data_IF_856196061782
#
_entry.id   IF_856196061782
#
_cell.length_a   1.000
_cell.length_b   1.000
_cell.length_c   1.000
_cell.angle_alpha   90.00
_cell.angle_beta   90.00
_cell.angle_gamma   90.00
#
_symmetry.space_group_name_H-M   'P 1'
#
loop_
_entity.id
_entity.type
_entity.pdbx_description
1 polymer ?
#
# COMPACT_ATOMS: atom_id res chain seq x y z
N UNK A 1 12.41 19.62 -17.93
CA UNK A 1 12.37 20.14 -17.22
C UNK A 1 12.96 19.03 -15.99
N UNK A 2 13.41 19.24 -14.85
CA UNK A 2 14.23 18.31 -14.12
C UNK A 2 12.99 17.91 -13.74
N UNK A 3 12.76 16.76 -13.51
CA UNK A 3 11.66 15.11 -12.42
C UNK A 3 11.78 16.04 -10.96
N UNK A 4 10.78 16.54 -10.52
CA UNK A 4 10.64 17.20 -9.29
C UNK A 4 11.67 16.36 -8.07
N UNK A 5 11.36 15.60 -7.79
CA UNK A 5 12.30 14.59 -6.74
C UNK A 5 13.81 14.86 -7.36
N UNK A 6 13.97 15.43 -8.40
CA UNK A 6 16.07 15.54 -8.77
C UNK A 6 16.40 16.48 -7.81
N UNK A 7 15.56 17.55 -7.41
CA UNK A 7 16.13 18.77 -6.82
C UNK A 7 15.65 18.53 -4.92
N UNK A 8 15.46 17.28 -4.63
CA UNK A 8 15.41 16.79 -3.32
C UNK A 8 17.16 16.46 -3.23
N UNK A 9 17.85 17.31 -2.75
CA UNK A 9 19.13 16.84 -2.39
C UNK A 9 19.05 16.87 -0.92
N UNK A 10 20.48 16.25 -0.39
CA UNK A 10 20.87 15.64 1.13
C UNK A 10 20.63 16.79 1.80
N UNK A 11 21.05 17.86 1.04
CA UNK A 11 21.20 19.43 1.70
C UNK A 11 19.62 19.64 2.25
N UNK A 12 18.92 19.59 1.14
CA UNK A 12 17.61 20.12 1.05
C UNK A 12 16.89 19.11 2.19
N UNK A 13 16.91 18.23 2.06
CA UNK A 13 16.48 17.24 2.86
C UNK A 13 16.76 17.78 4.33
N UNK A 14 18.06 18.41 4.71
CA UNK A 14 18.46 18.93 6.05
C UNK A 14 17.83 20.53 6.77
N UNK A 15 17.85 20.95 5.27
CA UNK A 15 17.20 22.54 5.15
C UNK A 15 15.57 22.18 6.20
N UNK A 16 15.05 21.21 5.32
CA UNK A 16 13.61 21.41 5.44
C UNK A 16 13.55 20.68 7.23
N UNK A 17 14.15 20.00 7.80
CA UNK A 17 14.03 19.23 8.43
C UNK A 17 14.36 19.96 9.78
N UNK A 18 15.39 21.31 9.83
CA UNK A 18 15.85 22.47 10.35
C UNK A 18 15.26 23.84 10.35
N UNK A 19 14.11 23.87 9.28
CA UNK A 19 13.15 24.91 8.60
C UNK A 19 11.99 24.76 9.95
N UNK A 20 11.72 23.66 10.65
CA UNK A 20 10.74 22.97 11.31
C UNK A 20 11.74 23.20 13.29
N UNK A 21 12.67 23.37 13.32
CA UNK A 21 13.41 23.28 14.61
C UNK A 21 13.94 21.94 15.03
N UNK A 22 14.33 21.48 14.53
CA UNK A 22 15.47 19.97 14.73
C UNK A 22 16.64 20.24 14.14
N UNK A 23 17.74 20.30 14.92
CA UNK A 23 19.10 20.61 14.20
C UNK A 23 19.38 18.68 14.29
N UNK A 24 20.46 19.49 12.73
CA UNK A 24 20.75 17.76 11.95
C UNK A 24 22.01 18.08 12.30
N UNK A 25 22.56 16.71 13.19
CA UNK A 25 24.38 16.43 13.28
C UNK A 25 24.84 15.99 11.36
N UNK A 26 23.94 16.33 10.25
CA UNK A 26 24.34 15.83 9.02
C UNK A 26 24.08 14.80 8.65
N UNK A 27 23.98 13.62 9.12
CA UNK A 27 23.97 12.39 8.56
C UNK A 27 22.50 12.33 7.89
N UNK A 28 22.28 12.13 6.66
CA UNK A 28 21.20 11.79 5.90
C UNK A 28 21.44 10.08 5.31
N UNK A 29 20.49 9.54 5.44
CA UNK A 29 20.74 8.05 4.71
C UNK A 29 19.21 7.99 4.26
N UNK A 30 19.10 7.81 2.77
CA UNK A 30 17.83 7.54 2.09
C UNK A 30 17.42 6.24 2.40
N UNK A 31 16.51 5.99 2.41
CA UNK A 31 15.61 4.51 2.73
C UNK A 31 14.91 4.47 1.46
N UNK A 32 14.65 3.15 1.25
CA UNK A 32 14.01 2.53 -0.07
C UNK A 32 12.96 2.90 -0.33
N UNK A 33 12.31 4.04 -0.78
CA UNK A 33 11.09 3.98 -1.23
C UNK A 33 10.87 5.01 -2.57
N UNK A 34 10.01 4.18 -3.17
CA UNK A 34 10.01 4.59 -4.57
C UNK A 34 9.29 5.63 -4.34
N UNK A 35 7.93 5.33 -4.04
CA UNK A 35 6.99 6.27 -4.40
C UNK A 35 6.80 8.42 -3.77
N UNK A 36 6.98 7.70 -2.83
CA UNK A 36 7.65 9.07 -1.58
C UNK A 36 9.25 9.44 -1.13
N UNK A 37 9.83 9.93 -1.21
CA UNK A 37 11.32 9.99 -0.69
C UNK A 37 11.57 10.11 0.69
N UNK A 38 12.32 8.85 0.98
CA UNK A 38 12.14 8.90 2.62
C UNK A 38 13.05 8.30 3.00
N UNK A 39 13.84 10.10 3.98
CA UNK A 39 15.14 9.91 4.67
C UNK A 39 15.08 9.51 6.11
N UNK A 40 16.11 9.13 6.78
CA UNK A 40 16.65 9.06 7.97
C UNK A 40 17.61 10.24 8.12
N UNK A 41 17.05 10.80 8.82
CA UNK A 41 17.86 12.50 9.41
C UNK A 41 18.26 12.33 10.71
N UNK A 42 19.76 12.57 10.95
CA UNK A 42 20.13 12.30 12.61
C UNK A 42 19.85 14.00 12.85
N UNK A 43 19.32 13.60 14.49
CA UNK A 43 19.48 14.71 14.96
C UNK A 43 20.37 15.28 16.09
N UNK A 44 20.69 16.14 16.29
CA UNK A 44 21.75 16.19 17.31
C UNK A 44 21.22 15.92 18.79
N UNK A 45 22.14 15.48 19.55
CA UNK A 45 21.47 14.71 21.09
C UNK A 45 20.35 14.14 21.10
N UNK A 46 20.07 13.77 19.94
CA UNK A 46 18.80 12.64 20.16
C UNK A 46 18.59 11.54 19.05
N UNK A 47 17.69 10.73 18.88
CA UNK A 47 17.19 9.95 18.10
C UNK A 47 17.29 10.13 16.99
N UNK A 48 17.79 9.46 15.78
CA UNK A 48 17.39 9.43 14.02
C UNK A 48 16.26 9.39 13.99
N UNK A 49 15.49 10.93 13.24
CA UNK A 49 13.98 11.26 12.50
C UNK A 49 13.22 10.51 11.20
N UNK A 50 12.61 10.24 10.84
CA UNK A 50 12.15 9.31 9.56
C UNK A 50 11.52 10.59 8.79
N UNK A 51 11.93 11.48 7.64
CA UNK A 51 11.68 12.53 7.37
C UNK A 51 10.78 11.59 6.01
N UNK A 52 9.64 11.71 5.74
CA UNK A 52 9.02 11.45 4.33
C UNK A 52 8.29 12.82 3.59
N UNK A 53 9.03 12.72 2.79
CA UNK A 53 8.69 13.76 1.60
C UNK A 53 7.63 13.43 0.15
N UNK A 54 6.21 13.53 0.47
CA UNK A 54 4.68 13.06 -0.44
C UNK A 54 5.46 13.42 -1.92
N UNK A 55 5.27 12.37 -2.42
CA UNK A 55 5.60 12.82 -3.98
C UNK A 55 4.28 14.14 -4.56
N UNK A 56 5.14 15.32 -4.99
CA UNK A 56 4.30 16.11 -5.93
C UNK A 56 3.31 15.39 -6.76
N UNK A 57 1.84 16.12 -6.28
CA UNK A 57 0.51 15.81 -7.25
C UNK A 57 -0.06 14.22 -7.60
N UNK A 58 0.33 13.53 -6.57
CA UNK A 58 -0.18 12.18 -6.30
C UNK A 58 -1.46 12.34 -5.14
N UNK A 59 -1.17 13.63 -4.05
CA UNK A 59 -2.60 13.81 -2.77
C UNK A 59 -2.36 14.92 -3.05
N UNK A 60 -3.44 15.45 -2.37
CA UNK A 60 -3.72 16.90 -2.32
C UNK A 60 -3.35 16.51 -0.54
N UNK A 61 -3.36 18.25 0.03
CA UNK A 61 -3.05 18.22 1.12
C UNK A 61 -4.02 17.72 2.37
N UNK A 62 -5.56 18.02 2.25
CA UNK A 62 -6.45 17.03 2.84
C UNK A 62 -6.63 15.73 2.80
N UNK A 63 -6.50 14.97 1.54
CA UNK A 63 -5.98 13.76 1.66
C UNK A 63 -4.63 13.23 2.09
N UNK A 64 -3.79 13.97 2.60
CA UNK A 64 -2.57 13.74 3.52
C UNK A 64 -2.83 13.72 4.80
N UNK A 65 -3.68 15.04 5.40
CA UNK A 65 -3.52 14.96 6.27
C UNK A 65 -4.93 14.05 7.01
N UNK A 66 -5.44 13.54 5.88
CA UNK A 66 -6.63 12.42 5.92
C UNK A 66 -6.28 10.89 7.22
N UNK A 67 -4.78 10.79 5.90
CA UNK A 67 -3.99 9.89 6.53
C UNK A 67 -3.57 9.71 8.12
N UNK A 68 -3.06 11.30 8.19
CA UNK A 68 -2.20 11.47 9.48
C UNK A 68 -3.77 11.87 10.60
N UNK A 69 -4.81 12.10 10.59
CA UNK A 69 -5.93 12.57 11.21
C UNK A 69 -6.29 10.72 11.87
N UNK A 70 -6.48 10.00 10.53
CA UNK A 70 -6.70 7.93 10.60
C UNK A 70 -4.96 7.51 11.32
N UNK A 71 -4.08 8.00 11.32
CA UNK A 71 -3.02 7.27 12.19
C UNK A 71 -3.21 7.87 13.37
N UNK A 72 -3.57 9.22 14.05
CA UNK A 72 -3.76 9.68 15.14
C UNK A 72 -5.00 8.19 15.46
N UNK A 73 -5.95 8.95 15.16
CA UNK A 73 -7.00 8.01 15.80
C UNK A 73 -6.94 6.41 15.84
N UNK A 74 -6.32 5.73 15.42
CA UNK A 74 -5.73 4.30 15.27
C UNK A 74 -4.51 4.47 16.83
N UNK A 75 -3.66 5.06 16.90
CA UNK A 75 -2.88 5.47 17.88
C UNK A 75 -3.90 5.67 19.34
N UNK A 76 -4.66 6.75 19.38
CA UNK A 76 -5.43 6.67 20.59
C UNK A 76 -6.37 5.79 21.08
N UNK A 77 -6.84 4.74 19.96
CA UNK A 77 -7.16 3.54 20.28
C UNK A 77 -6.38 2.51 20.54
N UNK A 78 -5.11 2.90 20.88
CA UNK A 78 -3.80 1.62 20.80
C UNK A 78 -3.30 1.16 19.71
N UNK A 79 -3.68 1.16 18.87
CA UNK A 79 -3.30 0.67 17.68
C UNK A 79 -2.03 0.78 17.47
N UNK A 80 -1.22 -0.22 17.19
CA UNK A 80 0.19 -0.06 17.11
C UNK A 80 0.63 0.28 15.85
N UNK A 81 0.81 1.89 15.62
CA UNK A 81 1.03 2.43 14.42
C UNK A 81 1.96 3.46 14.43
N UNK A 82 2.98 3.53 13.61
CA UNK A 82 3.73 4.61 13.64
C UNK A 82 3.61 6.06 13.01
N UNK A 83 2.48 6.85 13.91
CA UNK A 83 2.22 7.80 13.78
C UNK A 83 3.29 9.21 13.56
N UNK A 84 2.70 10.27 12.34
CA UNK A 84 3.51 10.97 12.41
C UNK A 84 3.75 12.21 13.42
N UNK A 85 4.57 12.68 13.25
CA UNK A 85 4.80 13.79 14.93
C UNK A 85 4.33 15.06 14.74
N UNK A 86 3.53 15.06 15.36
CA UNK A 86 3.13 16.91 15.46
C UNK A 86 3.60 18.02 16.00
N UNK A 87 4.38 18.45 15.39
CA UNK A 87 5.20 20.12 15.77
C UNK A 87 4.16 21.14 15.30
N UNK A 88 4.40 22.14 16.78
CA UNK A 88 3.63 23.15 16.85
C UNK A 88 2.23 23.32 16.21
N UNK A 89 1.86 22.22 16.57
CA UNK A 89 0.03 21.83 15.94
C UNK A 89 -0.20 21.53 14.69
N UNK A 90 0.84 21.02 14.01
CA UNK A 90 0.72 20.98 12.98
C UNK A 90 1.50 19.26 12.69
N UNK A 91 0.75 18.21 11.47
CA UNK A 91 2.01 16.88 10.91
C UNK A 91 2.06 17.28 9.84
N UNK A 92 1.43 17.72 8.74
CA UNK A 92 2.20 18.26 7.25
C UNK A 92 3.10 19.85 7.42
N UNK A 93 4.29 19.70 7.02
CA UNK A 93 4.92 20.69 6.64
C UNK A 93 5.03 20.99 5.02
N UNK A 94 5.97 22.07 4.51
CA UNK A 94 6.43 22.49 3.26
C UNK A 94 7.71 23.22 3.43
N UNK A 95 8.43 22.63 2.68
CA UNK A 95 9.65 23.40 2.49
C UNK A 95 10.20 22.99 0.94
N UNK A 96 10.52 24.33 0.19
CA UNK A 96 10.87 24.22 -1.63
C UNK A 96 9.96 23.68 -2.15
N UNK A 97 8.83 23.77 -2.04
CA UNK A 97 7.95 23.22 -2.32
C UNK A 97 7.48 21.92 -2.37
N UNK A 98 8.25 21.42 -1.59
CA UNK A 98 7.71 19.84 -0.79
C UNK A 98 7.41 19.61 0.17
N UNK A 99 6.17 18.67 0.19
CA UNK A 99 5.06 18.45 1.25
C UNK A 99 6.30 17.55 2.59
N UNK A 100 6.35 17.67 3.64
CA UNK A 100 6.94 16.26 4.32
C UNK A 100 6.37 16.46 5.74
N UNK A 101 6.59 14.96 6.46
CA UNK A 101 6.49 14.99 7.28
C UNK A 101 7.64 14.19 8.11
N UNK A 102 7.41 13.93 9.74
CA UNK A 102 8.60 13.43 10.50
C UNK A 102 7.82 12.11 11.20
N UNK A 103 8.38 11.09 11.22
CA UNK A 103 7.90 10.31 12.11
C UNK A 103 9.27 9.57 12.96
N UNK A 104 9.23 9.12 14.21
CA UNK A 104 9.64 8.88 14.83
C UNK A 104 10.68 7.29 14.54
N UNK A 105 11.51 7.36 14.77
CA UNK A 105 12.84 6.16 14.01
C UNK A 105 11.69 4.56 15.16
N UNK A 106 11.14 4.01 14.15
CA UNK A 106 10.77 2.65 14.49
C UNK A 106 11.95 1.39 13.69
N UNK A 107 12.28 0.31 14.24
CA UNK A 107 13.00 -0.81 13.63
C UNK A 107 12.36 -1.78 14.24
N UNK A 108 12.29 -2.88 13.53
CA UNK A 108 12.03 -4.08 13.34
C UNK A 108 12.36 -5.45 12.39
N UNK A 109 11.62 -6.05 12.51
CA UNK A 109 11.87 -7.17 11.33
C UNK A 109 10.26 -7.73 10.83
N UNK A 110 10.35 -7.96 9.77
CA UNK A 110 8.71 -8.21 8.98
C UNK A 110 8.26 -9.70 9.66
N UNK A 111 7.21 -9.96 9.75
CA UNK A 111 6.20 -11.12 9.69
C UNK A 111 6.53 -12.09 9.23
N UNK A 112 7.12 -13.14 10.28
CA UNK A 112 7.55 -15.15 9.26
C UNK A 112 6.38 -15.42 8.48
N UNK A 113 6.39 -15.60 6.91
CA UNK A 113 5.19 -15.64 6.25
C UNK A 113 4.95 -17.09 6.74
N UNK A 114 3.42 -17.62 6.79
CA UNK A 114 2.82 -18.44 7.42
C UNK A 114 3.18 -19.26 8.57
N UNK A 115 3.66 -18.16 9.66
CA UNK A 115 3.50 -18.26 10.93
C UNK A 115 2.15 -18.34 11.55
N UNK A 116 1.62 -19.38 12.20
CA UNK A 116 0.22 -18.96 12.48
C UNK A 116 0.43 -18.41 13.99
N UNK A 117 1.20 -18.48 14.87
CA UNK A 117 1.12 -17.70 15.75
C UNK A 117 1.05 -16.18 16.03
N UNK A 118 1.90 -15.76 14.50
CA UNK A 118 2.28 -14.35 14.45
C UNK A 118 0.61 -13.90 13.53
N UNK A 119 0.50 -15.27 12.60
CA UNK A 119 -1.22 -15.08 12.20
C UNK A 119 -2.16 -14.21 12.74
N UNK A 120 -2.32 -15.49 13.86
CA UNK A 120 -3.42 -14.98 15.17
C UNK A 120 -3.67 -13.61 15.44
N UNK A 121 -1.86 -13.04 16.20
CA UNK A 121 -2.08 -11.80 16.36
C UNK A 121 -1.93 -10.50 15.37
N UNK A 122 -1.37 -11.15 14.03
CA UNK A 122 -1.93 -9.74 13.17
C UNK A 122 -3.67 -10.01 13.07
N UNK A 123 -4.03 -10.74 12.83
CA UNK A 123 -5.51 -11.14 12.68
C UNK A 123 -6.24 -9.78 14.04
N UNK A 124 -5.39 -10.14 15.52
CA UNK A 124 -6.04 -8.76 16.63
C UNK A 124 -5.99 -7.95 16.05
N UNK A 125 -4.27 -7.33 15.58
CA UNK A 125 -3.82 -5.82 14.76
C UNK A 125 -4.83 -5.65 13.96
N UNK A 126 -5.48 -6.47 12.96
CA UNK A 126 -5.89 -5.78 12.01
C UNK A 126 -7.72 -5.50 12.51
N UNK A 127 -8.13 -6.50 13.39
CA UNK A 127 -9.25 -5.93 13.88
C UNK A 127 -9.40 -5.02 14.29
N UNK A 128 -8.45 -4.59 14.84
CA UNK A 128 -8.07 -3.48 16.04
C UNK A 128 -8.49 -2.09 14.88
N UNK A 129 -7.40 -2.30 13.64
CA UNK A 129 -7.72 -0.97 12.54
C UNK A 129 -8.80 -1.13 11.98
N UNK A 130 -9.36 -2.00 11.50
CA UNK A 130 -10.65 -1.90 11.12
C UNK A 130 -11.70 -2.33 11.59
N UNK A 131 -12.41 -2.21 13.35
CA UNK A 131 -13.23 -1.46 13.92
C UNK A 131 -12.98 0.21 13.97
N UNK A 132 -11.20 0.83 14.15
CA UNK A 132 -11.79 2.59 14.38
C UNK A 132 -11.57 2.22 12.76
N UNK A 133 -11.52 1.98 11.60
CA UNK A 133 -11.76 2.41 10.21
C UNK A 133 -13.05 2.10 10.06
N UNK A 134 -14.02 1.44 10.56
CA UNK A 134 -15.25 1.32 10.51
C UNK A 134 -16.56 2.19 11.10
N UNK A 135 -15.75 3.53 11.46
CA UNK A 135 -16.49 4.23 12.20
C UNK A 135 -16.77 5.54 11.72
N UNK A 136 -16.53 5.82 10.70
CA UNK A 136 -16.14 7.10 9.71
C UNK A 136 -15.62 6.78 8.40
N UNK A 137 -16.31 7.53 6.84
CA UNK A 137 -15.70 6.96 5.85
C UNK A 137 -14.27 8.06 5.95
N UNK A 138 -13.12 7.76 5.00
CA UNK A 138 -12.71 9.57 4.17
C UNK A 138 -13.57 10.19 3.63
N UNK A 139 -13.61 11.36 3.62
CA UNK A 139 -13.69 12.79 2.49
C UNK A 139 -12.87 12.66 1.21
N UNK A 140 -11.46 12.71 1.80
CA UNK A 140 -10.58 13.29 0.10
C UNK A 140 -10.24 11.49 -0.02
N UNK A 141 -9.49 10.72 0.76
CA UNK A 141 -9.30 9.48 -0.31
C UNK A 141 -10.14 8.52 -0.46
N UNK A 142 -9.97 8.11 -1.97
CA UNK A 142 -10.91 7.68 -2.70
C UNK A 142 -11.13 6.17 -2.12
N UNK A 143 -12.09 5.48 -2.93
CA UNK A 143 -12.23 3.88 -2.44
C UNK A 143 -11.57 3.45 -3.70
N UNK A 144 -11.16 2.01 -3.21
CA UNK A 144 -10.44 0.75 -4.32
C UNK A 144 -11.63 0.64 -4.86
N UNK A 145 -11.76 0.41 -6.24
CA UNK A 145 -12.47 0.16 -7.32
C UNK A 145 -11.91 -0.25 -8.43
N UNK A 146 -12.88 -0.92 -9.55
CA UNK A 146 -12.34 -1.59 -10.56
C UNK A 146 -11.83 -0.41 -11.39
N UNK A 147 -12.88 0.83 -11.67
CA UNK A 147 -12.22 1.76 -12.22
C UNK A 147 -10.98 1.92 -11.88
N UNK A 148 -10.82 2.67 -11.10
CA UNK A 148 -9.11 3.19 -10.78
C UNK A 148 -8.01 2.10 -10.92
N UNK A 149 -8.22 1.10 -10.07
CA UNK A 149 -7.38 -0.18 -10.32
C UNK A 149 -7.38 -1.25 -11.59
N UNK A 150 -8.24 -0.94 -12.21
CA UNK A 150 -8.42 -1.69 -13.58
C UNK A 150 -8.25 -1.17 -14.99
N UNK A 151 -9.70 -0.51 -14.99
CA UNK A 151 -9.88 0.08 -16.56
C UNK A 151 -8.93 1.37 -16.30
N UNK A 152 -8.61 2.30 -15.68
CA UNK A 152 -7.82 3.63 -15.54
C UNK A 152 -6.01 2.84 -15.92
N UNK A 153 -6.25 1.83 -14.64
CA UNK A 153 -4.47 1.37 -15.38
C UNK A 153 -4.31 0.40 -16.52
N UNK A 154 -5.55 0.09 -17.54
CA UNK A 154 -5.58 -0.68 -18.68
C UNK A 154 -4.89 0.64 -19.67
N UNK A 155 -6.43 1.38 -19.68
CA UNK A 155 -6.40 3.10 -20.08
C UNK A 155 -4.61 3.54 -20.54
N UNK A 156 -4.10 4.09 -18.99
CA UNK A 156 -2.67 3.80 -19.21
C UNK A 156 -1.59 3.28 -19.62
N UNK A 157 -1.50 1.81 -19.68
CA UNK A 157 -0.39 1.19 -20.14
C UNK A 157 -0.86 1.05 -21.59
N UNK A 158 -1.80 1.00 -22.35
CA UNK A 158 -2.29 0.94 -23.68
C UNK A 158 -2.27 2.50 -24.75
N UNK A 159 -2.13 3.59 -23.69
CA UNK A 159 -1.92 4.45 -24.28
C UNK A 159 -0.09 5.15 -24.14
N UNK A 160 0.46 4.19 -22.96
CA UNK A 160 1.94 4.61 -22.88
C UNK A 160 2.95 3.60 -23.76
N UNK A 161 2.31 3.32 -24.36
CA UNK A 161 3.47 2.42 -25.54
C UNK A 161 4.60 1.16 -24.83
N UNK A 162 4.37 1.47 -23.71
CA UNK A 162 5.34 0.41 -22.88
C UNK A 162 4.72 -1.44 -23.44
N UNK A 163 4.35 -1.70 -23.69
CA UNK A 163 4.12 -3.24 -24.11
C UNK A 163 4.45 -3.52 -25.76
N UNK A 164 5.52 -4.11 -25.64
CA UNK A 164 5.82 -4.52 -26.88
C UNK A 164 4.24 -4.92 -27.87
N UNK A 165 4.85 -4.64 -29.60
CA UNK A 165 3.60 -4.85 -30.57
C UNK A 165 3.48 -6.06 -30.89
N UNK A 166 4.09 -7.32 -30.32
CA UNK A 166 3.91 -8.34 -30.34
C UNK A 166 3.20 -9.03 -29.71
N UNK A 167 3.07 -8.61 -28.08
CA UNK A 167 2.36 -9.05 -27.06
C UNK A 167 1.04 -8.22 -27.00
N UNK A 168 0.84 -6.87 -27.62
CA UNK A 168 0.15 -5.70 -27.36
C UNK A 168 -1.71 -6.95 -27.43
N UNK A 169 -1.76 -7.41 -28.75
CA UNK A 169 -3.08 -7.69 -29.00
C UNK A 169 -3.40 -8.86 -27.54
N UNK A 170 -2.41 -9.54 -26.86
CA UNK A 170 -2.61 -10.69 -26.39
C UNK A 170 -2.85 -10.24 -25.08
N UNK A 171 -1.78 -9.26 -24.77
CA UNK A 171 -2.37 -8.49 -23.15
C UNK A 171 -3.48 -7.89 -23.05
N UNK A 172 -3.69 -7.02 -24.53
CA UNK A 172 -5.21 -5.97 -24.06
C UNK A 172 -6.46 -7.28 -24.30
N UNK A 173 -6.81 -7.95 -24.97
CA UNK A 173 -7.70 -9.64 -24.82
C UNK A 173 -8.00 -10.15 -23.53
N UNK A 174 -6.65 -10.61 -22.36
CA UNK A 174 -6.64 -11.44 -21.81
C UNK A 174 -6.97 -9.81 -20.72
N UNK A 175 -6.69 -8.78 -20.56
CA UNK A 175 -6.73 -7.40 -19.25
C UNK A 175 -8.27 -7.69 -19.25
N UNK A 176 -9.02 -7.24 -20.80
CA UNK A 176 -10.48 -6.80 -20.84
C UNK A 176 -11.31 -8.39 -20.54
N UNK A 177 -11.09 -9.46 -20.78
CA UNK A 177 -11.55 -10.31 -20.21
C UNK A 177 -11.09 -10.58 -18.76
N UNK A 178 -10.16 -10.55 -17.84
CA UNK A 178 -10.18 -10.34 -16.75
C UNK A 178 -10.99 -8.92 -15.60
N UNK A 179 -11.00 -7.89 -16.28
CA UNK A 179 -11.80 -7.28 -15.84
C UNK A 179 -12.96 -7.15 -15.98
N UNK A 180 -13.81 -7.73 -17.10
CA UNK A 180 -15.69 -8.13 -17.34
C UNK A 180 -15.34 -9.07 -15.89
N UNK A 181 -14.96 -10.20 -15.70
CA UNK A 181 -15.32 -11.16 -15.15
C UNK A 181 -14.75 -10.65 -13.51
N UNK A 182 -13.67 -9.61 -13.22
CA UNK A 182 -13.83 -9.17 -11.45
C UNK A 182 -14.91 -8.01 -11.53
N UNK A 183 -15.63 -7.45 -12.72
CA UNK A 183 -16.61 -6.29 -12.19
C UNK A 183 -17.76 -7.32 -11.95
N UNK A 184 -18.05 -8.78 -12.79
CA UNK A 184 -19.18 -9.64 -12.08
C UNK A 184 -19.21 -9.88 -10.93
N UNK A 185 -17.90 -10.46 -10.38
CA UNK A 185 -17.65 -10.67 -8.92
C UNK A 185 -18.02 -9.50 -8.02
N UNK A 186 -17.21 -8.63 -8.62
CA UNK A 186 -17.40 -7.25 -7.82
C UNK A 186 -18.82 -7.11 -7.48
N UNK A 187 -20.12 -7.22 -8.31
CA UNK A 187 -21.57 -6.99 -8.65
C UNK A 187 -22.19 -8.20 -7.88
N UNK A 188 -21.86 -9.00 -8.01
CA UNK A 188 -22.48 -10.45 -6.98
C UNK A 188 -21.84 -10.75 -5.49
N UNK A 189 -21.10 -9.69 -5.23
CA UNK A 189 -20.45 -9.70 -3.61
C UNK A 189 -20.20 -8.33 -3.30
N UNK A 190 -21.80 -7.76 -2.84
CA UNK A 190 -21.98 -6.41 -2.13
C UNK A 190 -21.22 -6.27 -0.94
N UNK A 191 -20.54 -5.61 -0.39
CA UNK A 191 -19.74 -5.46 0.46
C UNK A 191 -19.61 -4.16 1.38
N UNK A 192 -19.21 -3.68 2.42
CA UNK A 192 -19.09 -2.56 3.39
C UNK A 192 -17.82 -1.72 3.18
N UNK A 193 -17.41 -0.55 2.56
CA UNK A 193 -15.90 -0.14 2.29
C UNK A 193 -16.00 0.66 3.79
N UNK A 194 -14.55 0.44 4.39
CA UNK A 194 -14.26 0.72 5.77
C UNK A 194 -12.99 1.78 5.45
N UNK A 195 -12.73 2.50 6.36
CA UNK A 195 -10.74 2.76 5.83
C UNK A 195 -9.91 1.79 6.22
N UNK A 196 -9.27 1.85 5.11
CA UNK A 196 -8.49 0.26 5.74
C UNK A 196 -6.78 1.09 5.11
N UNK A 197 -5.79 -0.27 5.57
CA UNK A 197 -4.37 0.31 5.08
C UNK A 197 -3.85 0.36 3.84
N UNK A 198 -4.58 -0.15 2.57
CA UNK A 198 -4.67 -0.47 1.59
C UNK A 198 -3.66 -1.22 0.73
N UNK A 199 -2.63 -1.12 1.63
CA UNK A 199 -1.25 -2.30 0.82
C UNK A 199 -0.78 -2.84 2.26
N UNK A 200 -1.90 -3.76 2.92
CA UNK A 200 -1.49 -4.44 4.09
C UNK A 200 -0.82 -5.98 3.60
N UNK A 201 0.26 -5.80 3.45
CA UNK A 201 1.26 -7.05 3.43
C UNK A 201 2.41 -7.28 4.48
N UNK A 202 3.48 -7.85 4.66
CA UNK A 202 4.19 -8.42 5.69
C UNK A 202 5.19 -7.38 5.69
N UNK A 203 5.60 -6.69 4.76
CA UNK A 203 7.03 -5.68 4.40
C UNK A 203 6.25 -4.58 4.74
N UNK A 204 4.87 -4.05 4.92
CA UNK A 204 4.22 -2.95 5.59
C UNK A 204 4.16 -2.66 6.94
N UNK A 205 4.82 -3.97 7.87
CA UNK A 205 4.98 -4.55 9.40
C UNK A 205 5.91 -4.93 10.11
N UNK A 206 5.86 -4.12 10.91
CA UNK A 206 7.01 -4.20 11.50
C UNK A 206 7.18 -5.22 13.31
N UNK A 207 7.92 -5.94 13.39
CA UNK A 207 7.82 -7.12 14.59
C UNK A 207 9.09 -6.44 15.51
N UNK A 208 8.91 -5.85 16.54
CA UNK A 208 10.20 -5.84 17.46
C UNK A 208 9.06 -5.94 19.25
N UNK A 209 10.25 -7.30 20.15
CA UNK A 209 9.74 -7.72 21.30
C UNK A 209 8.44 -8.02 21.14
N UNK A 210 8.24 -8.83 20.37
CA UNK A 210 6.74 -9.59 20.01
C UNK A 210 5.39 -8.76 20.27
N UNK A 211 5.68 -7.26 19.61
CA UNK A 211 4.68 -6.31 19.73
C UNK A 211 5.16 -6.35 17.76
N UNK A 212 3.86 -6.58 16.86
CA UNK A 212 3.86 -5.78 15.73
C UNK A 212 3.39 -4.31 15.74
N UNK A 213 3.77 -3.74 14.85
CA UNK A 213 3.80 -2.34 14.19
C UNK A 213 3.10 -2.12 13.00
N UNK A 214 2.21 -1.25 12.34
CA UNK A 214 1.80 -0.84 11.25
C UNK A 214 2.67 0.29 10.48
N UNK A 215 3.47 0.07 9.16
CA UNK A 215 3.91 1.33 8.87
C UNK A 215 3.64 1.49 7.46
N UNK A 216 3.87 2.61 7.17
CA UNK A 216 3.04 3.19 5.96
C UNK A 216 1.74 3.07 5.33
N UNK A 217 0.84 4.37 5.80
CA UNK A 217 -0.52 4.04 5.41
C UNK A 217 -0.20 5.57 4.65
N UNK A 218 0.46 5.52 3.78
CA UNK A 218 0.23 6.10 2.14
C UNK A 218 -1.09 5.56 1.52
N UNK A 219 -0.76 4.36 1.10
CA UNK A 219 -2.05 3.71 0.50
C UNK A 219 -3.25 3.73 1.44
N UNK A 220 -3.43 4.51 2.48
CA UNK A 220 -5.30 3.69 3.09
C UNK A 220 -5.90 4.79 2.70
N UNK A 221 -7.06 4.14 2.44
CA UNK A 221 -8.33 4.45 1.37
C UNK A 221 -9.06 3.67 2.10
N UNK A 222 -10.41 3.96 1.56
CA UNK A 222 -11.59 3.21 1.32
C UNK A 222 -11.67 1.71 0.46
N UNK A 223 -12.42 1.10 1.54
CA UNK A 223 -12.43 -0.12 0.43
C UNK A 223 -12.58 -2.17 1.42
N UNK A 224 -13.13 -3.28 0.99
CA UNK A 224 -13.48 -3.92 2.17
C UNK A 224 -12.57 -4.67 2.82
N UNK A 225 -12.91 -4.90 3.88
CA UNK A 225 -12.22 -5.36 4.86
C UNK A 225 -10.88 -6.57 4.47
N UNK A 226 -11.28 -7.59 3.56
CA UNK A 226 -10.41 -8.34 2.88
C UNK A 226 -9.38 -7.67 1.95
N UNK A 227 -9.09 -6.91 1.58
CA UNK A 227 -8.12 -6.19 1.30
C UNK A 227 -6.49 -6.61 1.88
N UNK A 228 -7.02 -5.68 3.39
CA UNK A 228 -6.07 -5.90 4.00
C UNK A 228 -5.37 -7.17 4.96
N UNK A 229 -6.27 -8.50 4.47
CA UNK A 229 -6.20 -9.53 4.91
C UNK A 229 -5.77 -10.62 4.11
N UNK A 230 -6.22 -10.69 2.54
CA UNK A 230 -5.86 -11.77 1.53
C UNK A 230 -4.03 -11.98 1.50
N UNK A 231 -3.10 -10.69 1.40
CA UNK A 231 -1.66 -10.26 1.22
C UNK A 231 -1.32 -10.85 2.16
N UNK A 232 -1.49 -11.35 3.85
CA UNK A 232 -1.16 -12.12 4.54
C UNK A 232 -0.83 -13.47 4.38
N UNK A 233 -2.11 -14.25 3.42
CA UNK A 233 -1.62 -15.57 3.07
C UNK A 233 -0.59 -15.79 2.28
N UNK A 234 -0.11 -17.22 2.24
CA UNK A 234 0.46 -17.49 1.89
C UNK A 234 0.71 -19.09 1.68
N UNK A 235 0.82 -19.80 -0.36
CA UNK A 235 1.30 -21.36 0.21
C UNK A 235 -0.09 -22.06 -0.93
N UNK A 236 -0.21 -22.90 -0.60
CA UNK A 236 -1.22 -23.76 -1.40
C UNK A 236 -2.62 -23.77 -0.76
N UNK A 237 -3.92 -23.81 -1.55
CA UNK A 237 -5.04 -23.84 -0.77
C UNK A 237 -5.26 -24.22 0.29
N UNK A 238 -4.68 -25.42 0.79
CA UNK A 238 -4.75 -25.86 2.12
C UNK A 238 -3.89 -25.04 3.05
N UNK A 239 -2.51 -24.77 3.16
CA UNK A 239 -1.68 -24.00 4.30
C UNK A 239 -2.76 -22.47 4.13
N UNK A 240 -3.73 -21.99 2.82
CA UNK A 240 -4.04 -20.88 3.03
C UNK A 240 -5.36 -20.88 3.74
N UNK A 241 -5.78 -21.80 3.55
CA UNK A 241 -6.96 -22.26 4.44
C UNK A 241 -7.04 -22.28 6.49
N UNK A 242 -5.71 -22.92 6.29
CA UNK A 242 -5.25 -22.88 7.71
C UNK A 242 -4.76 -21.32 8.16
N UNK A 243 -4.10 -20.90 7.46
CA UNK A 243 -3.56 -19.39 7.85
C UNK A 243 -4.91 -18.59 8.11
N UNK A 244 -5.78 -18.23 7.01
CA UNK A 244 -6.86 -17.86 6.91
C UNK A 244 -8.11 -17.65 8.34
N UNK A 245 -8.06 -19.48 8.68
CA UNK A 245 -8.81 -19.34 10.43
C UNK A 245 -7.91 -18.95 10.97
N UNK A 246 -6.51 -19.39 10.98
CA UNK A 246 -6.18 -18.46 12.19
C UNK A 246 -5.84 -17.10 12.57
N UNK A 247 -5.64 -16.12 11.61
CA UNK A 247 -5.90 -14.68 11.12
C UNK A 247 -7.36 -14.18 11.52
N UNK A 248 -8.30 -15.15 11.12
CA UNK A 248 -9.94 -14.53 11.48
C UNK A 248 -10.11 -14.74 13.07
N UNK A 249 -9.64 -15.67 13.32
CA UNK A 249 -9.55 -16.11 15.29
C UNK A 249 -9.56 -14.80 15.64
N UNK A 250 -7.66 -14.24 15.37
CA UNK A 250 -7.92 -12.84 16.11
C UNK A 250 -8.62 -11.71 15.53
N UNK A 251 -8.98 -11.80 14.31
CA UNK A 251 -9.30 -10.27 13.96
C UNK A 251 -10.26 -10.24 14.44
N UNK A 252 -11.40 -11.45 14.55
CA UNK A 252 -13.02 -11.31 15.26
C UNK A 252 -13.13 -10.77 16.49
N UNK A 253 -12.01 -11.24 17.10
CA UNK A 253 -11.79 -10.78 18.64
C UNK A 253 -12.56 -9.15 18.67
N UNK A 254 -12.11 -8.27 17.38
CA UNK A 254 -12.22 -7.08 17.61
C UNK A 254 -13.28 -6.60 16.48
N UNK A 255 -13.50 -7.12 15.80
CA UNK A 255 -14.29 -6.58 14.77
C UNK A 255 -14.54 -7.97 13.37
N UNK A 256 -16.09 -7.78 13.66
CA UNK A 256 -16.77 -8.90 12.78
C UNK A 256 -16.39 -8.79 10.96
N UNK A 257 -15.99 -10.03 10.42
CA UNK A 257 -16.01 -10.10 9.07
C UNK A 257 -16.88 -10.80 8.50
N UNK A 258 -17.08 -10.49 7.36
CA UNK A 258 -18.24 -10.90 6.30
C UNK A 258 -17.35 -12.33 5.37
N UNK A 259 -17.78 -13.01 5.86
CA UNK A 259 -17.11 -14.43 4.85
C UNK A 259 -17.21 -13.93 3.56
N UNK A 260 -18.37 -13.71 3.02
CA UNK A 260 -18.20 -12.90 1.54
C UNK A 260 -17.43 -12.42 1.01
N UNK A 261 -16.42 -11.30 1.80
CA UNK A 261 -15.53 -10.82 0.71
C UNK A 261 -14.71 -11.45 0.55
N UNK A 262 -14.49 -12.96 0.93
CA UNK A 262 -13.45 -13.72 0.40
C UNK A 262 -13.64 -14.13 -1.18
N UNK A 263 -14.69 -14.09 -1.39
CA UNK A 263 -14.89 -13.70 -3.29
C UNK A 263 -14.22 -12.90 -3.61
N UNK A 264 -13.50 -11.71 -2.89
CA UNK A 264 -13.30 -10.23 -3.76
C UNK A 264 -11.41 -10.83 -3.64
N UNK A 265 -10.69 -11.84 -2.59
CA UNK A 265 -9.62 -11.98 -3.01
C UNK A 265 -8.64 -12.22 -4.27
N UNK A 266 -9.83 -12.98 -5.50
CA UNK A 266 -9.05 -12.98 -6.72
C UNK A 266 -9.27 -11.65 -7.68
N UNK A 267 -10.46 -10.86 -7.59
CA UNK A 267 -10.69 -10.07 -8.40
C UNK A 267 -9.81 -8.61 -7.59
N UNK A 268 -9.36 -8.57 -6.35
CA UNK A 268 -8.40 -7.16 -5.58
C UNK A 268 -7.30 -8.13 -6.20
N UNK A 269 -6.72 -9.08 -6.24
CA UNK A 269 -5.22 -9.54 -6.57
C UNK A 269 -5.24 -9.71 -8.57
N UNK A 270 -6.08 -9.04 -9.19
CA UNK A 270 -6.00 -8.92 -10.27
C UNK A 270 -5.89 -7.71 -11.09
N UNK A 271 -7.16 -6.60 -9.97
CA UNK A 271 -6.69 -5.58 -10.03
C UNK A 271 -5.48 -5.05 -9.01
N UNK A 272 -4.52 -5.28 -8.12
CA UNK A 272 -3.12 -5.00 -7.93
C UNK A 272 -2.19 -5.50 -8.81
N UNK A 273 -2.44 -6.55 -9.87
CA UNK A 273 -1.68 -6.91 -10.88
C UNK A 273 -1.61 -5.90 -12.02
N UNK A 274 -2.57 -5.27 -12.34
CA UNK A 274 -2.91 -4.70 -13.39
C UNK A 274 -2.63 -3.29 -12.83
N UNK A 275 -2.71 -2.61 -11.38
CA UNK A 275 -2.45 -1.40 -11.00
C UNK A 275 -1.13 -1.29 -10.76
N UNK A 276 0.23 -2.22 -10.56
CA UNK A 276 1.13 -2.23 -10.49
C UNK A 276 2.20 -1.86 -11.38
N UNK A 277 1.54 -2.41 -12.45
CA UNK A 277 2.23 -2.27 -14.13
C UNK A 277 1.66 -0.94 -14.61
N UNK A 278 0.53 -0.45 -14.03
CA UNK A 278 0.38 1.30 -14.72
C UNK A 278 0.84 2.20 -13.95
N UNK A 279 0.87 1.90 -12.04
CA UNK A 279 1.78 2.37 -11.39
C UNK A 279 3.43 2.35 -11.64
N UNK A 280 4.18 1.81 -12.32
CA UNK A 280 5.22 1.81 -13.05
C UNK A 280 5.81 2.86 -14.26
N UNK A 281 4.35 2.47 -14.90
CA UNK A 281 4.64 3.75 -16.49
C UNK A 281 3.91 5.16 -16.01
N UNK A 282 2.88 5.38 -15.01
CA UNK A 282 2.63 6.54 -14.70
C UNK A 282 3.83 7.69 -13.83
N UNK A 283 5.06 6.80 -13.41
CA UNK A 283 6.18 7.63 -12.89
C UNK A 283 7.90 6.90 -13.97
N UNK A 284 7.71 6.47 -14.91
CA UNK A 284 8.20 6.18 -15.71
C UNK A 284 9.39 7.30 -15.87
N UNK A 285 8.84 8.15 -16.42
CA UNK A 285 9.76 10.09 -16.32
C UNK A 285 10.69 10.21 -14.86
N UNK A 286 10.40 9.46 -13.63
CA UNK A 286 11.57 9.45 -12.65
C UNK A 286 12.23 8.92 -13.13
N UNK A 287 13.39 9.39 -12.52
CA UNK A 287 14.90 8.57 -13.73
C UNK A 287 14.90 7.32 -12.49
N UNK A 288 14.53 7.45 -11.21
CA UNK A 288 14.52 6.27 -10.13
C UNK A 288 14.38 4.85 -10.96
N UNK A 289 12.92 5.33 -11.20
CA UNK A 289 11.68 4.10 -12.08
C UNK A 289 12.73 3.20 -13.31
N UNK A 290 13.52 4.32 -14.01
CA UNK A 290 14.11 2.86 -15.47
C UNK A 290 15.27 2.44 -14.78
N UNK A 291 16.11 2.98 -13.39
CA UNK A 291 17.05 2.70 -12.99
C UNK A 291 16.43 1.37 -12.46
N UNK A 292 15.87 1.49 -11.79
CA UNK A 292 15.67 0.40 -10.39
C UNK A 292 13.98 -0.98 -11.02
N UNK A 293 13.40 -0.30 -12.41
CA UNK A 293 12.85 -1.41 -13.20
C UNK A 293 13.38 -1.45 -14.65
N UNK A 294 14.33 -1.54 -14.81
CA UNK A 294 14.98 -1.75 -16.33
C UNK A 294 14.18 -2.78 -16.96
N UNK A 295 13.73 -3.71 -16.65
CA UNK A 295 12.91 -4.78 -16.76
C UNK A 295 11.45 -4.48 -17.58
N UNK A 296 11.23 -3.49 -16.88
CA UNK A 296 9.47 -3.19 -17.41
C UNK A 296 9.56 -3.13 -18.78
N UNK A 297 10.02 -1.88 -19.72
CA UNK A 297 10.10 -2.67 -21.02
C UNK A 297 10.32 -3.71 -21.78
N UNK A 298 10.28 -4.92 -21.34
CA UNK A 298 11.15 -5.84 -22.11
C UNK A 298 9.97 -6.88 -22.57
N UNK A 299 10.37 -7.66 -23.74
CA UNK A 299 9.42 -8.66 -23.78
C UNK A 299 9.19 -9.72 -23.04
N UNK A 300 10.26 -9.96 -22.05
CA UNK A 300 9.91 -11.12 -20.88
C UNK A 300 8.59 -10.45 -20.14
N UNK A 301 9.34 -9.46 -18.95
CA UNK A 301 8.21 -8.75 -18.53
C UNK A 301 6.87 -8.80 -18.97
N UNK A 302 6.57 -8.32 -20.05
CA UNK A 302 4.82 -8.29 -20.97
C UNK A 302 4.75 -10.04 -20.95
N UNK A 303 5.43 -10.62 -21.61
CA UNK A 303 5.34 -12.29 -21.60
C UNK A 303 4.62 -12.96 -20.15
N UNK A 304 5.11 -12.78 -19.44
CA UNK A 304 4.94 -13.36 -18.10
C UNK A 304 3.63 -12.41 -17.03
N UNK A 305 3.57 -10.98 -18.00
CA UNK A 305 2.51 -10.45 -17.41
C UNK A 305 1.38 -11.10 -18.04
N UNK A 306 1.25 -11.00 -19.36
CA UNK A 306 -0.39 -11.85 -20.15
C UNK A 306 -0.13 -13.22 -19.56
N UNK A 307 1.27 -13.97 -18.97
CA UNK A 307 0.86 -15.20 -18.48
C UNK A 307 0.32 -15.29 -16.98
N UNK A 308 0.40 -14.37 -16.35
CA UNK A 308 -0.06 -14.41 -15.10
C UNK A 308 -1.67 -13.36 -15.14
N UNK A 309 -1.47 -13.16 -15.79
CA UNK A 309 -3.26 -12.13 -16.39
C UNK A 309 -4.04 -13.32 -16.75
N UNK A 310 -3.53 -14.67 -17.46
CA UNK A 310 -3.87 -15.95 -17.54
C UNK A 310 -4.64 -16.31 -16.62
N UNK A 311 -3.54 -17.21 -16.31
CA UNK A 311 -3.57 -17.62 -14.53
C UNK A 311 -4.88 -16.90 -13.58
N UNK A 312 -4.53 -15.77 -13.39
CA UNK A 312 -5.52 -15.01 -12.60
C UNK A 312 -6.84 -14.87 -12.94
N UNK A 313 -7.03 -14.56 -14.31
CA UNK A 313 -8.43 -15.30 -15.11
C UNK A 313 -8.80 -16.77 -14.13
N UNK A 314 -7.94 -17.81 -14.59
CA UNK A 314 -8.38 -19.02 -14.44
C UNK A 314 -8.62 -19.13 -12.73
N UNK A 315 -8.19 -18.52 -12.05
CA UNK A 315 -8.13 -18.21 -10.36
C UNK A 315 -9.23 -17.79 -10.08
N UNK A 316 -9.94 -16.96 -10.98
CA UNK A 316 -11.40 -15.72 -10.46
C UNK A 316 -12.18 -16.91 -11.04
N UNK A 317 -12.07 -17.84 -11.54
CA UNK A 317 -13.37 -19.46 -12.09
C UNK A 317 -13.53 -20.21 -10.99
N UNK A 318 -12.24 -20.69 -9.88
CA UNK A 318 -12.26 -21.16 -8.72
C UNK A 318 -13.31 -20.98 -7.96
N UNK A 319 -13.27 -21.69 -6.87
CA UNK A 319 -14.31 -21.81 -5.87
C UNK A 319 -13.32 -20.62 -4.91
N UNK A 320 -14.22 -19.89 -4.33
CA UNK A 320 -13.74 -18.81 -3.41
C UNK A 320 -12.75 -19.48 -1.70
N UNK A 321 -12.22 -18.98 -1.37
CA UNK A 321 -11.42 -19.56 -0.33
C UNK A 321 -12.96 -19.60 0.46
N UNK A 322 -13.21 -20.58 1.96
CA UNK A 322 -14.25 -20.32 1.88
C UNK A 322 -13.58 -20.44 4.44
N UNK A 323 -14.62 -19.61 5.19
CA UNK A 323 -14.81 -20.08 6.51
C UNK A 323 -16.07 -21.06 6.48
N UNK A 324 -14.91 -22.24 7.64
CA UNK A 324 -16.37 -23.14 7.81
C UNK A 324 -17.02 -22.98 8.88
#
# INVERSE_FOLDING_TARGET
MAHPFETLTPDLVLDAVESIGFLSDARVLALNSYENRVYQVGIEDSEPLIAKFYRPQRWTNEAILEEHSFTFELAECDVPVVAPMIHNGKSLFEHAGFRFTLFPRRGGRAPEPGNLDQLYRLGQLLGRLHAVGATRPFEHREALGVKNFGHDSLTTLLEGNFIPKSLLPAYESVARDLLKRVEEVYKATPHKNIRMHGDCHPGNMMCRDEMFHIVDLDDCRMGPAVQDLWMMLAGDRQECLGQLSELMDGYQEFHDFDPRELALIEPLRALRLMHYSAWLARRWDDPAFPHSFPWFGSERYWGDQVLALREQLSALNEEPLKLF
#
